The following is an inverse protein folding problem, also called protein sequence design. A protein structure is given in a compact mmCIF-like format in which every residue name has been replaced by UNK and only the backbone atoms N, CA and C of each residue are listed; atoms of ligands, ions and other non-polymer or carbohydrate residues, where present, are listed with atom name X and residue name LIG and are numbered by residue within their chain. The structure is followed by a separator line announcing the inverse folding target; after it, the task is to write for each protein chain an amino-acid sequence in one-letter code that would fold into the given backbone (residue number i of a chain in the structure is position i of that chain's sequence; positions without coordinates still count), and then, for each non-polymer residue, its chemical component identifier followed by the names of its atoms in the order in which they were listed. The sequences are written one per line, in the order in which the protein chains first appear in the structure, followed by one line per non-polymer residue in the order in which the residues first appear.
data_IF_146016769722
#
_entry.id   IF_146016769722
#
_cell.length_a   1.000
_cell.length_b   1.000
_cell.length_c   1.000
_cell.angle_alpha   90.00
_cell.angle_beta   90.00
_cell.angle_gamma   90.00
#
_symmetry.space_group_name_H-M   'P 1'
#
loop_
_entity.id
_entity.type
_entity.pdbx_description
1 polymer ?
#
# COMPACT_ATOMS: atom_id res chain seq x y z
N UNK A 1 -9.65 -12.72 5.57
CA UNK A 1 -9.48 -12.39 6.71
C UNK A 1 -10.70 -11.75 7.79
N UNK A 2 -11.18 -12.45 9.16
CA UNK A 2 -12.15 -12.08 9.28
C UNK A 2 -12.02 -10.57 10.53
N UNK A 3 -12.61 -9.69 10.76
CA UNK A 3 -12.21 -8.30 11.49
C UNK A 3 -13.27 -8.42 12.16
N UNK A 4 -13.50 -8.74 13.45
CA UNK A 4 -14.45 -8.40 14.35
C UNK A 4 -14.36 -6.75 14.30
N UNK A 5 -15.94 -6.21 14.82
CA UNK A 5 -16.01 -4.81 15.19
C UNK A 5 -15.42 -4.31 15.99
N UNK A 6 -15.32 -4.95 17.07
CA UNK A 6 -13.87 -4.90 18.33
C UNK A 6 -12.54 -4.51 18.40
N UNK A 7 -11.92 -5.13 16.67
CA UNK A 7 -11.05 -4.96 16.36
C UNK A 7 -10.44 -3.38 16.39
N UNK A 8 -9.67 -3.23 18.30
CA UNK A 8 -8.86 -2.07 18.25
C UNK A 8 -7.54 -2.23 17.31
N UNK A 9 -7.79 -0.98 16.35
CA UNK A 9 -6.42 -1.23 15.56
C UNK A 9 -5.06 -0.07 16.12
N UNK A 10 -5.36 0.73 17.67
CA UNK A 10 -4.32 0.83 17.88
C UNK A 10 -3.32 -0.24 18.98
N UNK A 11 -4.01 -1.32 19.18
CA UNK A 11 -3.71 -3.06 19.48
C UNK A 11 -2.72 -3.82 18.67
N UNK A 12 -2.48 -2.84 17.45
CA UNK A 12 -1.53 -3.32 16.36
C UNK A 12 -0.08 -3.57 17.07
N UNK A 13 0.25 -4.86 17.20
CA UNK A 13 1.48 -4.96 17.45
C UNK A 13 1.74 -4.89 19.12
N UNK A 14 0.53 -5.24 20.13
CA UNK A 14 0.81 -5.12 21.36
C UNK A 14 0.35 -6.42 21.82
N UNK A 15 0.78 -6.30 23.18
CA UNK A 15 0.22 -7.95 23.55
C UNK A 15 -0.98 -7.80 24.30
N UNK A 16 -1.61 -6.53 24.22
CA UNK A 16 -3.09 -6.53 24.57
C UNK A 16 -3.27 -5.09 24.34
N UNK A 17 -4.96 -5.20 24.25
CA UNK A 17 -5.48 -3.50 23.86
C UNK A 17 -5.39 -3.09 24.40
N UNK A 18 -5.11 -1.84 24.20
CA UNK A 18 -4.91 -0.32 25.24
C UNK A 18 -5.99 -0.08 25.47
N UNK A 19 -6.53 -0.27 27.18
CA UNK A 19 -7.45 -0.13 27.71
C UNK A 19 -7.81 1.88 27.55
N UNK A 20 -9.16 1.72 27.94
CA UNK A 20 -9.97 2.99 27.21
C UNK A 20 -11.08 2.99 27.90
N UNK A 21 -12.22 4.32 28.20
CA UNK A 21 -13.78 4.33 28.64
C UNK A 21 -14.23 3.50 27.69
N UNK A 22 -15.22 2.47 28.41
CA UNK A 22 -16.54 1.99 27.51
C UNK A 22 -15.55 0.90 26.44
N UNK A 23 -14.81 0.16 27.08
CA UNK A 23 -13.93 -1.00 26.65
C UNK A 23 -12.75 -0.81 25.91
N UNK A 24 -11.73 -1.68 25.91
CA UNK A 24 -10.64 -1.65 24.69
C UNK A 24 -10.64 -2.58 23.95
N UNK A 25 -11.74 -3.64 23.56
CA UNK A 25 -12.26 -4.09 22.47
C UNK A 25 -10.48 -5.52 22.09
N UNK A 26 -10.72 -6.12 21.05
CA UNK A 26 -9.37 -7.12 21.63
C UNK A 26 -8.75 -6.74 20.43
N UNK A 27 -7.39 -7.39 20.38
CA UNK A 27 -6.77 -7.33 19.22
C UNK A 27 -6.79 -7.08 17.77
N UNK A 28 -6.53 -6.31 17.13
CA UNK A 28 -6.70 -6.64 15.60
C UNK A 28 -6.16 -7.50 15.41
N UNK A 29 -6.96 -8.20 14.56
CA UNK A 29 -6.28 -9.48 13.67
C UNK A 29 -5.47 -9.25 12.47
N UNK A 30 -4.24 -8.99 12.35
CA UNK A 30 -2.82 -9.61 12.02
C UNK A 30 -2.69 -10.99 10.61
N UNK A 31 -2.28 -10.39 9.54
CA UNK A 31 -1.52 -11.11 8.15
C UNK A 31 0.26 -11.13 8.34
N UNK A 32 0.58 -12.44 8.22
CA UNK A 32 2.16 -12.46 8.06
C UNK A 32 2.27 -12.42 6.74
N UNK A 33 3.28 -11.68 6.12
CA UNK A 33 3.77 -12.24 5.04
C UNK A 33 5.63 -11.34 5.19
N UNK A 34 6.37 -12.16 4.04
CA UNK A 34 7.73 -11.86 3.52
C UNK A 34 7.72 -10.43 2.90
N UNK A 35 8.45 -9.71 3.60
CA UNK A 35 9.13 -8.33 3.27
C UNK A 35 9.46 -8.35 2.06
N UNK A 36 9.69 -7.07 1.07
CA UNK A 36 9.89 -7.47 -0.46
C UNK A 36 9.67 -5.83 -0.68
N UNK A 37 10.21 -5.58 -1.65
CA UNK A 37 10.60 -3.93 -2.72
C UNK A 37 9.24 -4.27 -3.55
N UNK A 38 8.54 -3.13 -3.49
CA UNK A 38 7.57 -2.97 -4.15
C UNK A 38 6.42 -3.66 -4.17
N UNK A 39 5.83 -4.03 -2.76
CA UNK A 39 4.61 -4.82 -2.96
C UNK A 39 3.39 -4.05 -2.77
N UNK A 40 2.23 -4.55 -3.57
CA UNK A 40 0.69 -3.67 -3.13
C UNK A 40 -0.33 -4.73 -2.95
N UNK A 41 -0.47 -4.09 -1.69
CA UNK A 41 -2.09 -4.76 -1.25
C UNK A 41 -2.86 -3.93 -1.91
N UNK A 42 -3.65 -4.74 -2.66
CA UNK A 42 -5.33 -4.99 -2.84
C UNK A 42 -5.88 -6.02 -2.38
N UNK A 43 -7.81 -4.79 -1.67
CA UNK A 43 -8.98 -5.74 -1.59
C UNK A 43 -10.07 -6.63 -2.73
N UNK A 44 -9.98 -7.71 -2.96
CA UNK A 44 -10.74 -8.08 -3.70
C UNK A 44 -12.37 -7.91 -3.90
N UNK A 45 -12.65 -8.24 -2.13
CA UNK A 45 -13.89 -7.70 -1.55
C UNK A 45 -14.06 -7.73 -0.34
N UNK A 46 -14.70 -7.01 0.43
CA UNK A 46 -15.01 -6.94 1.81
C UNK A 46 -15.94 -6.94 1.62
N UNK A 47 -17.10 -8.10 2.60
CA UNK A 47 -17.96 -8.18 3.21
C UNK A 47 -18.61 -7.85 4.65
N UNK A 48 -19.85 -8.17 4.90
CA UNK A 48 -20.19 -7.90 6.29
C UNK A 48 -20.84 -6.21 6.96
N UNK A 49 -21.04 -6.59 8.02
CA UNK A 49 -21.72 -5.40 8.37
C UNK A 49 -21.12 -5.29 10.27
N UNK A 50 -20.41 -3.98 10.23
CA UNK A 50 -20.46 -3.78 11.93
C UNK A 50 -21.77 -2.49 12.61
N UNK A 51 -21.49 -2.56 13.63
CA UNK A 51 -22.64 -1.65 14.46
C UNK A 51 -21.71 -1.05 15.66
N UNK A 52 -22.45 -0.01 16.42
CA UNK A 52 -21.58 0.72 17.34
C UNK A 52 -22.46 1.38 17.74
N UNK A 53 -22.57 0.71 19.23
CA UNK A 53 -23.57 1.04 20.28
C UNK A 53 -25.30 1.77 19.75
N UNK A 54 -25.92 1.02 19.37
CA UNK A 54 -26.78 1.52 18.07
C UNK A 54 -27.20 0.61 16.82
N UNK A 55 -28.14 0.22 16.64
CA UNK A 55 -28.59 -0.93 15.49
C UNK A 55 -28.53 0.07 14.15
N UNK A 56 -27.39 1.05 13.50
CA UNK A 56 -26.73 1.39 12.46
C UNK A 56 -25.91 0.45 11.99
N UNK A 57 -26.49 -0.12 10.83
CA UNK A 57 -25.10 -1.25 10.00
C UNK A 57 -24.35 -0.09 9.20
N UNK A 58 -22.96 -0.52 9.13
CA UNK A 58 -22.14 0.38 8.32
C UNK A 58 -21.67 -0.56 7.58
N UNK A 59 -21.70 -0.11 6.35
CA UNK A 59 -20.57 -1.13 5.44
C UNK A 59 -19.00 -0.46 6.01
N UNK A 60 -17.81 -1.49 4.99
CA UNK A 60 -16.53 -1.17 5.27
C UNK A 60 -16.30 0.26 5.06
N UNK A 61 -16.59 1.05 3.83
CA UNK A 61 -16.89 2.66 4.20
C UNK A 61 -16.95 3.65 5.31
N UNK A 62 -17.53 2.76 6.04
CA UNK A 62 -18.35 3.51 7.05
C UNK A 62 -19.59 4.15 6.76
N UNK A 63 -20.48 5.49 7.76
CA UNK A 63 -21.43 5.91 7.67
C UNK A 63 -20.79 7.27 8.03
N UNK A 64 -21.92 8.11 7.82
CA UNK A 64 -21.79 9.66 8.48
C UNK A 64 -22.02 9.71 9.94
N UNK A 65 -20.86 10.37 10.29
CA UNK A 65 -20.77 10.51 11.66
C UNK A 65 -21.85 11.95 11.71
N UNK A 66 -22.86 11.83 12.67
CA UNK A 66 -23.88 12.41 13.15
C UNK A 66 -23.84 13.84 13.29
N UNK A 67 -23.28 14.85 12.79
CA UNK A 67 -22.86 16.05 13.12
C UNK A 67 -21.68 16.57 11.75
N UNK A 68 -22.24 16.87 10.94
CA UNK A 68 -21.29 17.64 10.02
C UNK A 68 -21.20 19.05 10.12
N UNK A 69 -22.05 19.73 11.28
CA UNK A 69 -21.63 20.70 11.41
C UNK A 69 -20.29 21.01 11.98
N UNK A 70 -19.40 19.87 12.38
CA UNK A 70 -18.52 19.74 13.00
C UNK A 70 -17.48 20.15 12.43
N UNK A 71 -17.17 19.84 11.03
CA UNK A 71 -16.18 20.39 10.29
C UNK A 71 -15.03 18.87 9.87
N UNK A 72 -13.97 18.89 10.65
CA UNK A 72 -12.66 17.79 10.18
C UNK A 72 -12.83 17.51 11.88
N UNK A 73 -12.93 15.90 11.71
CA UNK A 73 -12.59 15.06 12.74
C UNK A 73 -10.84 14.91 12.93
N UNK A 74 -10.68 14.07 13.98
CA UNK A 74 -9.38 12.91 13.79
C UNK A 74 -9.53 11.99 14.94
N UNK A 75 -9.06 10.92 14.37
CA UNK A 75 -8.48 9.88 15.88
C UNK A 75 -7.14 10.34 16.46
N UNK A 76 -6.55 10.35 17.79
CA UNK A 76 -5.31 11.00 18.20
C UNK A 76 -4.09 9.37 17.18
N UNK A 77 -3.02 10.12 17.81
CA UNK A 77 -2.32 8.96 17.94
C UNK A 77 -1.91 7.92 19.05
N UNK A 78 -2.10 6.93 19.17
CA UNK A 78 -1.65 6.53 20.71
C UNK A 78 -0.42 5.13 20.27
N UNK A 79 0.38 5.37 21.54
CA UNK A 79 0.91 3.66 21.63
C UNK A 79 2.10 3.35 20.44
N UNK A 80 2.72 4.42 19.50
CA UNK A 80 3.26 4.66 18.37
C UNK A 80 2.92 4.12 17.23
N UNK A 81 1.41 4.05 16.81
CA UNK A 81 0.85 3.96 16.05
C UNK A 81 -0.32 5.02 15.79
N UNK A 82 -0.39 5.29 14.38
CA UNK A 82 -0.87 7.25 14.08
C UNK A 82 -2.43 6.98 14.29
N UNK A 83 -3.24 8.33 14.45
CA UNK A 83 -4.32 8.27 14.31
C UNK A 83 -4.62 8.46 12.41
N UNK A 84 -5.53 9.40 12.14
CA UNK A 84 -6.37 9.39 11.02
C UNK A 84 -6.94 10.31 11.37
N UNK A 85 -7.26 11.41 10.27
CA UNK A 85 -7.77 12.93 10.07
C UNK A 85 -8.88 12.70 8.86
N UNK A 86 -10.06 12.99 9.44
CA UNK A 86 -11.41 12.73 8.25
C UNK A 86 -12.06 13.57 8.70
N UNK A 87 -13.26 14.25 7.44
CA UNK A 87 -14.52 14.95 7.29
C UNK A 87 -15.31 13.78 6.64
N UNK A 88 -16.66 14.10 7.02
CA UNK A 88 -17.97 13.38 7.49
C UNK A 88 -18.05 11.93 7.37
N UNK A 89 -17.34 11.06 8.03
CA UNK A 89 -17.56 9.53 7.47
C UNK A 89 -16.87 8.98 8.78
N UNK A 90 -17.19 8.28 9.51
CA UNK A 90 -16.41 7.21 10.56
C UNK A 90 -17.04 5.85 10.05
N UNK A 91 -16.41 5.33 11.10
CA UNK A 91 -16.07 3.48 11.34
C UNK A 91 -16.34 2.94 10.03
N UNK A 92 -15.14 3.41 9.49
CA UNK A 92 -14.45 2.71 8.01
C UNK A 92 -13.23 1.96 8.29
N UNK A 93 -13.65 0.67 8.05
CA UNK A 93 -11.96 -0.27 8.18
C UNK A 93 -11.08 0.57 7.33
N UNK A 94 -9.98 0.11 8.92
CA UNK A 94 -8.63 0.55 8.38
C UNK A 94 -7.69 -0.07 8.62
N UNK A 95 -6.54 0.07 7.90
CA UNK A 95 -5.13 -0.96 8.00
C UNK A 95 -4.11 -0.18 8.99
N UNK A 96 -2.77 -0.84 9.37
CA UNK A 96 -1.75 -0.50 9.47
C UNK A 96 -1.04 -1.27 8.84
N UNK A 97 0.42 -1.29 8.68
CA UNK A 97 1.83 -1.67 8.20
C UNK A 97 2.18 -1.47 9.18
N UNK A 98 2.77 -3.01 10.03
CA UNK A 98 3.93 -2.90 11.06
C UNK A 98 5.39 -3.55 10.34
N UNK A 99 6.52 -3.64 10.97
CA UNK A 99 7.56 -4.47 11.20
C UNK A 99 7.91 -6.01 12.11
N UNK A 100 8.45 -6.06 12.49
CA UNK A 100 8.40 -7.28 13.63
C UNK A 100 8.86 -6.63 15.01
N UNK A 101 8.80 -5.16 14.62
CA UNK A 101 9.11 -4.34 16.04
C UNK A 101 7.40 -3.89 17.05
N UNK A 102 7.52 -3.78 18.03
CA UNK A 102 6.68 -3.25 18.82
C UNK A 102 6.16 -2.07 18.58
N UNK A 103 5.36 -1.45 18.13
CA UNK A 103 5.11 0.27 17.71
C UNK A 103 5.63 1.11 19.33
N UNK A 104 5.93 1.79 19.68
CA UNK A 104 6.41 2.98 20.49
C UNK A 104 6.11 4.56 19.81
N UNK A 105 5.95 5.34 21.21
CA UNK A 105 5.56 6.71 21.03
C UNK A 105 7.21 7.47 20.23
N UNK A 106 7.22 8.60 19.34
CA UNK A 106 5.84 8.84 18.53
C UNK A 106 5.67 8.36 17.23
N UNK A 107 4.59 8.85 17.30
CA UNK A 107 3.91 7.90 16.01
C UNK A 107 4.18 8.28 14.54
N UNK A 108 4.08 8.23 13.24
CA UNK A 108 4.47 9.07 11.86
C UNK A 108 3.07 9.89 11.98
N UNK A 109 2.92 10.80 11.77
CA UNK A 109 2.13 12.05 11.60
C UNK A 109 0.61 11.23 10.97
N UNK A 110 -0.70 11.28 11.30
CA UNK A 110 -2.21 10.58 10.64
C UNK A 110 -1.79 11.50 9.04
N UNK A 111 -2.38 10.66 8.72
CA UNK A 111 -2.86 10.83 7.16
C UNK A 111 -4.42 11.75 6.69
N UNK A 112 -4.45 12.35 6.21
CA UNK A 112 -5.82 13.43 6.28
C UNK A 112 -6.43 12.76 5.15
N UNK A 113 -7.37 11.95 5.13
CA UNK A 113 -8.95 11.58 4.20
C UNK A 113 -9.50 12.88 3.73
N UNK A 114 -10.00 14.21 4.35
CA UNK A 114 -10.62 14.88 4.18
C UNK A 114 -11.09 15.01 2.74
N UNK A 115 -12.41 14.69 2.06
CA UNK A 115 -12.99 15.27 0.86
C UNK A 115 -11.92 14.27 -0.10
N UNK A 116 -11.05 13.18 0.58
CA UNK A 116 -10.30 12.10 -0.61
C UNK A 116 -10.19 10.69 -0.21
N UNK A 117 -11.54 10.31 -0.01
CA UNK A 117 -11.83 8.95 0.06
C UNK A 117 -11.53 7.95 -0.76
N UNK A 118 -11.51 8.27 -2.12
CA UNK A 118 -11.90 7.85 -3.34
C UNK A 118 -10.09 8.06 -4.27
N UNK A 119 -9.06 8.10 -3.58
CA UNK A 119 -7.70 7.81 -3.98
C UNK A 119 -7.18 6.64 -4.36
N UNK A 120 -6.80 6.69 -5.72
CA UNK A 120 -6.46 5.73 -6.99
C UNK A 120 -5.24 4.52 -6.18
N UNK A 121 -4.13 5.47 -5.19
CA UNK A 121 -3.27 4.75 -5.10
C UNK A 121 -2.30 5.57 -3.40
N UNK A 122 -1.78 4.78 -2.57
CA UNK A 122 -1.95 5.28 -1.23
C UNK A 122 0.07 4.59 -1.05
N UNK A 123 0.56 5.77 -0.12
CA UNK A 123 1.80 5.20 0.06
C UNK A 123 2.08 5.06 1.80
N UNK A 124 1.30 4.66 2.77
CA UNK A 124 1.11 4.65 3.84
C UNK A 124 2.75 4.28 4.32
N UNK A 125 3.16 4.69 5.53
CA UNK A 125 4.32 4.70 6.03
C UNK A 125 4.01 3.22 6.97
N UNK A 126 5.25 2.41 8.12
CA UNK A 126 5.27 2.10 8.95
C UNK A 126 4.34 2.71 10.70
N UNK A 127 4.03 1.45 10.84
CA UNK A 127 2.86 2.60 11.71
C UNK A 127 1.68 3.22 11.62
N UNK A 128 2.01 4.02 10.26
CA UNK A 128 0.86 4.87 9.97
C UNK A 128 -0.41 4.21 9.58
N UNK A 129 -1.42 4.46 9.75
CA UNK A 129 -3.10 3.90 9.58
C UNK A 129 -3.52 4.62 8.62
N UNK A 130 -3.88 3.66 7.69
CA UNK A 130 -4.92 4.14 6.38
C UNK A 130 -6.47 3.84 6.53
N UNK A 131 -7.11 4.24 5.73
CA UNK A 131 -7.96 4.46 4.91
C UNK A 131 -8.19 3.34 4.26
N UNK A 132 -9.21 1.96 4.17
CA UNK A 132 -9.39 0.92 3.60
C UNK A 132 -10.81 0.62 2.67
N UNK A 133 -11.59 1.37 3.61
CA UNK A 133 -13.26 1.11 3.37
C UNK A 133 -13.51 -0.07 2.78
N UNK A 134 -14.24 0.07 1.63
CA UNK A 134 -14.55 -1.44 0.97
C UNK A 134 -13.59 -1.84 -0.08
N UNK A 135 -12.01 -0.93 -0.75
CA UNK A 135 -11.25 -1.20 -1.08
C UNK A 135 -11.36 -0.31 -2.44
N UNK A 136 -12.61 -0.07 -2.58
CA UNK A 136 -12.99 0.76 -4.44
C UNK A 136 -12.51 2.30 -4.59
N UNK A 137 -12.70 2.78 -5.22
CA UNK A 137 -12.65 4.56 -5.34
C UNK A 137 -13.58 4.96 -5.03
N UNK A 138 -14.96 4.02 -4.46
CA UNK A 138 -16.30 4.60 -4.45
C UNK A 138 -16.95 3.70 -3.38
N UNK A 139 -18.60 3.61 -3.13
CA UNK A 139 -18.83 2.55 -2.53
C UNK A 139 -19.51 2.06 -2.79
N UNK A 140 -19.10 0.67 -2.94
CA UNK A 140 -19.74 -0.59 -3.74
C UNK A 140 -19.62 -0.58 -5.46
N UNK A 141 -18.38 0.74 -6.02
CA UNK A 141 -18.30 0.69 -7.17
C UNK A 141 -16.94 1.43 -7.38
N UNK A 142 -16.32 1.17 -8.89
CA UNK A 142 -15.08 2.27 -9.30
C UNK A 142 -14.12 1.18 -9.26
N UNK A 143 -12.54 1.72 -9.75
CA UNK A 143 -11.51 0.96 -9.55
C UNK A 143 -10.84 0.65 -8.00
N UNK A 144 -10.21 -0.32 -8.56
CA UNK A 144 -9.42 -1.44 -6.93
C UNK A 144 -8.39 0.07 -6.49
N UNK A 145 -9.00 0.37 -5.62
CA UNK A 145 -7.71 1.28 -4.78
C UNK A 145 -5.85 0.47 -4.56
N UNK A 146 -4.90 0.87 -4.79
CA UNK A 146 -3.79 0.13 -4.45
C UNK A 146 -2.93 0.53 -2.94
N UNK A 147 -2.30 -0.28 -2.38
CA UNK A 147 -1.55 0.40 -1.30
C UNK A 147 -0.38 0.26 -1.73
N UNK A 148 0.71 0.64 -1.52
CA UNK A 148 2.00 0.61 -1.48
C UNK A 148 2.79 0.15 -0.32
N UNK A 149 3.00 -1.10 0.65
CA UNK A 149 3.29 -1.86 1.08
C UNK A 149 4.71 -1.34 1.70
N UNK A 150 4.85 -0.69 2.62
CA UNK A 150 6.10 0.18 3.16
C UNK A 150 7.32 -1.70 2.65
N UNK A 151 8.28 -1.29 2.47
CA UNK A 151 9.35 -2.21 1.92
C UNK A 151 9.70 -3.28 3.13
N UNK A 152 9.85 -2.70 4.54
CA UNK A 152 10.21 -3.42 5.76
C UNK A 152 9.28 -3.95 6.43
N UNK A 153 7.80 -3.89 6.08
CA UNK A 153 6.74 -4.45 6.58
C UNK A 153 6.81 -6.04 6.22
N UNK A 154 6.24 -6.74 7.84
CA UNK A 154 5.70 -8.09 7.47
C UNK A 154 4.91 -8.47 8.34
N UNK A 155 3.82 -7.23 8.93
CA UNK A 155 2.51 -7.49 9.07
C UNK A 155 1.76 -6.50 8.54
N UNK A 156 0.37 -7.07 8.43
CA UNK A 156 -0.81 -5.99 7.83
C UNK A 156 -2.00 -6.22 9.31
N UNK A 157 -2.09 -5.10 9.50
CA UNK A 157 -3.05 -5.33 10.60
C UNK A 157 -4.48 -4.78 10.18
N UNK A 158 -5.41 -5.24 10.42
CA UNK A 158 -6.81 -4.71 10.05
C UNK A 158 -8.05 -4.08 11.22
N UNK A 159 -8.42 -2.84 11.55
CA UNK A 159 -9.50 -3.40 12.59
C UNK A 159 -9.93 -1.93 12.38
N UNK A 160 -10.44 -1.21 14.10
CA UNK A 160 -11.17 0.23 13.61
C UNK A 160 -10.94 0.99 14.83
N UNK A 161 -10.99 2.44 13.92
CA UNK A 161 -10.98 3.41 15.47
C UNK A 161 -12.50 3.27 15.82
N UNK A 162 -12.17 3.92 17.24
CA UNK A 162 -13.60 4.07 17.91
C UNK A 162 -13.62 5.29 19.11
N UNK A 163 -14.56 5.82 19.64
CA UNK A 163 -14.81 6.30 20.51
C UNK A 163 -16.16 7.07 21.29
N UNK A 164 -16.04 7.96 22.50
CA UNK A 164 -17.20 8.04 22.61
C UNK A 164 -18.02 9.48 21.86
N UNK A 165 -17.45 9.68 20.49
CA UNK A 165 -17.93 10.80 19.78
C UNK A 165 -16.94 11.83 19.87
N UNK A 166 -17.16 12.89 18.34
CA UNK A 166 -16.44 14.33 18.32
C UNK A 166 -16.61 15.08 19.50
N UNK A 167 -15.09 15.27 20.09
CA UNK A 167 -15.00 16.31 21.42
C UNK A 167 -15.42 18.18 20.80
N UNK A 168 -15.13 18.90 21.51
CA UNK A 168 -15.00 20.02 20.99
C UNK A 168 -13.99 20.35 20.18
N UNK A 169 -13.09 20.09 19.89
CA UNK A 169 -12.06 20.57 19.11
C UNK A 169 -11.89 19.67 18.08
N UNK A 170 -12.85 19.03 17.75
CA UNK A 170 -12.57 17.66 16.64
C UNK A 170 -11.92 16.32 17.06
N UNK A 171 -10.94 16.00 18.37
CA UNK A 171 -11.14 15.05 18.90
C UNK A 171 -11.97 13.55 18.96
N UNK A 172 -11.28 12.38 18.45
CA UNK A 172 -12.56 11.39 18.73
C UNK A 172 -11.38 10.63 19.89
N UNK A 173 -11.71 11.18 21.29
CA UNK A 173 -11.14 9.97 21.87
C UNK A 173 -11.10 8.47 22.04
N UNK A 174 -10.12 7.30 21.90
CA UNK A 174 -10.26 6.08 21.68
C UNK A 174 -10.92 5.66 22.74
N UNK A 175 -11.59 4.27 22.47
CA UNK A 175 -12.58 3.52 23.74
C UNK A 175 -13.79 3.04 23.23
N UNK A 176 -14.55 2.96 23.55
CA UNK A 176 -15.95 2.49 23.64
C UNK A 176 -16.40 1.10 22.34
N UNK A 177 -15.15 0.38 22.20
CA UNK A 177 -15.28 -0.64 21.56
C UNK A 177 -15.99 -2.01 22.61
N UNK A 178 -16.11 -1.80 23.29
CA UNK A 178 -17.13 -2.95 24.19
C UNK A 178 -18.63 -3.06 23.90
N UNK A 179 -18.92 -1.93 22.98
CA UNK A 179 -20.41 -2.25 22.27
C UNK A 179 -20.70 -2.02 20.93
N UNK A 180 -19.70 -2.20 20.19
CA UNK A 180 -19.31 -2.82 18.69
C UNK A 180 -19.49 -4.27 18.71
N UNK A 181 -20.80 -4.32 17.17
CA UNK A 181 -20.73 -5.98 16.91
C UNK A 181 -20.92 -6.01 15.78
N UNK A 182 -21.39 -7.61 15.28
CA UNK A 182 -20.49 -7.41 13.79
C UNK A 182 -19.22 -7.48 13.49
N UNK A 183 -18.94 -7.67 12.27
CA UNK A 183 -17.42 -8.21 11.87
C UNK A 183 -17.44 -8.07 9.92
N UNK A 184 -16.45 -8.14 9.57
CA UNK A 184 -16.54 -7.77 8.20
C UNK A 184 -15.54 -9.21 7.85
N UNK A 185 -15.57 -9.63 6.23
CA UNK A 185 -14.68 -10.63 6.16
C UNK A 185 -14.22 -9.76 4.55
N UNK A 186 -12.76 -9.67 5.08
CA UNK A 186 -11.70 -8.71 3.99
C UNK A 186 -11.27 -10.12 3.23
N UNK A 187 -10.75 -9.92 2.14
CA UNK A 187 -9.94 -10.90 0.99
C UNK A 187 -9.13 -9.88 -0.08
N UNK A 188 -8.14 -9.98 0.32
CA UNK A 188 -7.12 -9.60 -0.16
C UNK A 188 -5.67 -10.17 -0.76
N UNK A 189 -4.96 -9.56 -1.82
CA UNK A 189 -3.74 -10.10 -1.93
C UNK A 189 -2.26 -8.83 -1.81
N UNK A 190 -1.58 -9.24 -1.45
CA UNK A 190 -0.01 -8.97 -1.27
C UNK A 190 0.65 -9.38 -2.52
N UNK A 191 1.10 -8.34 -3.75
CA UNK A 191 1.96 -8.86 -4.38
C UNK A 191 3.30 -8.20 -5.05
N UNK A 192 4.02 -8.73 -5.61
CA UNK A 192 5.27 -7.46 -5.94
C UNK A 192 4.30 -6.26 -7.10
N UNK A 193 4.18 -5.48 -7.26
CA UNK A 193 4.01 -4.44 -8.49
C UNK A 193 4.29 -4.68 -9.45
N UNK A 194 3.45 -5.23 -10.84
CA UNK A 194 3.78 -5.60 -11.87
C UNK A 194 4.80 -4.31 -12.16
N UNK A 195 5.96 -5.10 -12.70
CA UNK A 195 6.94 -4.20 -13.22
C UNK A 195 6.47 -4.07 -14.63
N UNK A 196 6.11 -2.87 -14.70
CA UNK A 196 6.26 -2.51 -15.84
C UNK A 196 7.65 -2.86 -16.56
N UNK A 197 7.64 -3.67 -17.73
CA UNK A 197 9.01 -4.56 -18.82
C UNK A 197 9.14 -3.45 -19.18
N UNK A 198 9.44 -2.21 -18.80
CA UNK A 198 10.57 -1.40 -19.97
C UNK A 198 11.41 -2.59 -20.28
N UNK A 199 11.30 -3.02 -21.59
CA UNK A 199 12.77 -4.14 -22.27
C UNK A 199 13.76 -1.95 -22.00
N UNK A 200 14.61 -2.41 -21.34
CA UNK A 200 15.73 -2.35 -20.87
C UNK A 200 16.30 -1.98 -22.43
N UNK A 201 16.35 -0.80 -23.14
CA UNK A 201 17.15 -0.67 -24.70
C UNK A 201 18.56 -1.36 -24.46
N UNK A 202 18.62 -2.61 -24.23
CA UNK A 202 19.94 -3.20 -24.80
C UNK A 202 20.23 -2.49 -26.14
N UNK A 203 20.52 -1.64 -26.35
CA UNK A 203 21.70 -1.14 -27.66
C UNK A 203 22.68 -2.49 -27.57
N UNK A 204 23.20 -3.22 -28.46
CA UNK A 204 24.14 -4.17 -28.31
C UNK A 204 25.31 -3.23 -28.34
N UNK A 205 26.50 -3.39 -27.13
CA UNK A 205 27.11 -3.07 -27.36
C UNK A 205 28.30 -3.56 -28.29
N UNK A 206 29.03 -3.05 -29.18
CA UNK A 206 29.44 -3.96 -30.38
C UNK A 206 30.78 -4.22 -29.62
N UNK A 207 31.46 -5.65 -30.04
CA UNK A 207 32.09 -5.56 -29.09
C UNK A 207 33.30 -5.36 -29.79
N UNK A 208 34.65 -5.11 -29.01
CA UNK A 208 36.00 -4.76 -29.65
C UNK A 208 36.55 -5.70 -30.75
N UNK A 209 36.33 -4.95 -31.79
CA UNK A 209 36.79 -5.78 -33.20
C UNK A 209 38.47 -6.52 -32.36
N UNK A 210 38.59 -7.15 -32.55
CA UNK A 210 40.70 -7.08 -32.34
C UNK A 210 40.87 -7.02 -33.85
N UNK A 211 41.52 -5.92 -33.39
CA UNK A 211 42.90 -6.14 -34.18
C UNK A 211 44.17 -6.42 -34.20
N UNK A 212 44.12 -7.41 -34.82
CA UNK A 212 45.10 -7.96 -35.13
C UNK A 212 46.55 -7.39 -35.72
N UNK A 213 47.43 -6.67 -35.21
CA UNK A 213 48.51 -6.47 -36.67
C UNK A 213 49.35 -7.59 -36.38
N UNK A 214 49.92 -7.58 -37.68
CA UNK A 214 50.75 -8.34 -38.12
C UNK A 214 51.39 -7.87 -39.21
N UNK A 215 52.77 -7.27 -38.60
CA UNK A 215 54.08 -6.89 -38.94
C UNK A 215 54.90 -7.70 -39.63
N UNK A 216 54.98 -8.25 -40.73
CA UNK A 216 56.41 -8.81 -41.28
C UNK A 216 56.48 -7.91 -42.12
N UNK A 217 57.75 -7.68 -42.53
CA UNK A 217 58.67 -7.11 -43.80
C UNK A 217 59.58 -8.33 -44.21
N UNK A 218 59.44 -8.32 -45.49
CA UNK A 218 60.58 -9.46 -45.98
C UNK A 218 60.38 -9.86 -48.10
N UNK A 219 61.37 -8.83 -48.85
CA UNK A 219 61.79 -9.27 -49.71
C UNK A 219 61.52 -10.21 -50.86
N UNK A 220 61.27 -10.13 -51.77
CA UNK A 220 61.98 -10.86 -52.87
C UNK A 220 61.26 -11.19 -54.00
N UNK A 221 61.76 -10.18 -55.42
CA UNK A 221 62.18 -10.99 -56.85
C UNK A 221 61.21 -11.01 -57.82
N UNK A 222 61.44 -10.17 -58.77
CA UNK A 222 60.83 -10.38 -60.23
C UNK A 222 60.37 -11.39 -60.60
N UNK A 223 59.67 -11.90 -61.79
CA UNK A 223 59.53 -12.00 -63.13
C UNK A 223 58.47 -11.77 -63.98
N UNK A 224 58.70 -11.10 -65.19
CA UNK A 224 57.86 -10.36 -66.28
C UNK A 224 57.75 -11.90 -66.93
N UNK A 225 56.22 -11.34 -67.72
CA UNK A 225 55.87 -11.65 -69.04
C UNK A 225 54.68 -11.95 -69.52
N UNK A 226 54.64 -11.56 -70.83
CA UNK A 226 53.05 -11.19 -71.89
C UNK A 226 52.30 -12.30 -72.30
N UNK A 227 50.99 -11.75 -72.66
CA UNK A 227 50.20 -12.40 -73.41
C UNK A 227 48.99 -11.85 -73.88
N UNK A 228 48.51 -10.89 -74.02
CA UNK A 228 48.26 -10.18 -75.57
C UNK A 228 47.31 -11.17 -75.64
N UNK A 229 46.41 -10.35 -76.89
CA UNK A 229 44.80 -10.53 -77.75
C UNK A 229 43.71 -10.95 -76.77
N UNK A 230 42.33 -10.16 -77.03
CA UNK A 230 42.19 -9.05 -78.33
C UNK A 230 40.62 -9.01 -78.05
N UNK A 231 39.87 -8.47 -79.15
CA UNK A 231 38.83 -8.12 -79.34
C UNK A 231 37.53 -7.51 -78.16
N UNK A 232 36.68 -6.26 -78.73
CA UNK A 232 35.79 -5.76 -79.64
C UNK A 232 34.55 -6.51 -78.91
N UNK A 233 33.65 -5.14 -79.12
CA UNK A 233 32.73 -4.35 -79.84
C UNK A 233 31.87 -3.38 -78.95
N UNK A 234 31.56 -2.42 -78.83
CA UNK A 234 31.04 -1.55 -78.97
C UNK A 234 28.99 -1.73 -79.34
N UNK A 235 28.48 -1.30 -79.19
CA UNK A 235 27.31 -0.96 -79.42
C UNK A 235 25.64 -1.42 -78.17
#
# INVERSE_FOLDING_TARGET
MNVNAQSNIYGAGQSIPPSQVGGAGILPPVYNFSAAAKQVLTFSQITGIINYGVPLSNGPDGADIRDVTKGAYFHPSLNGISGIIGEGIGRYLVGVFLDNSTPTSPAPNPLNFSGNYNFKELSPLLKQTFFIGDGLTGTGFGDIQKFNVPEKATRLFLGFFDGPGVSSTGEIPVGFYGDNTGSFIAEFQIQPSPISNIPESTTPIPEPSTILGIVTLGLGALFSKKHKQDDNNDD
#
